data_IF_165130629419
#
_entry.id   IF_165130629419
#
_cell.length_a   1.000
_cell.length_b   1.000
_cell.length_c   1.000
_cell.angle_alpha   90.00
_cell.angle_beta   90.00
_cell.angle_gamma   90.00
#
_symmetry.space_group_name_H-M   'P 1'
#
loop_
_entity.id
_entity.type
_entity.pdbx_description
1 polymer ?
#
# COMPACT_ATOMS: atom_id res chain seq x y z
N UNK A 1 -19.44 23.35 19.03
CA UNK A 1 -19.26 24.04 20.70
C UNK A 1 -19.76 22.74 22.01
N UNK A 2 -20.88 22.96 21.75
CA UNK A 2 -21.95 22.12 22.58
C UNK A 2 -21.56 20.45 22.29
N UNK A 3 -20.52 19.60 21.50
CA UNK A 3 -20.06 19.06 21.42
C UNK A 3 -18.76 19.21 22.20
N UNK A 4 -17.82 19.96 22.01
CA UNK A 4 -17.05 19.96 22.86
C UNK A 4 -16.88 20.16 24.22
N UNK A 5 -18.19 20.48 24.74
CA UNK A 5 -18.79 20.63 26.12
C UNK A 5 -19.47 19.07 26.68
N UNK A 6 -19.44 18.33 25.63
CA UNK A 6 -19.79 16.60 25.80
C UNK A 6 -21.30 16.52 25.92
N UNK A 7 -21.81 17.31 25.43
CA UNK A 7 -23.25 16.64 24.46
C UNK A 7 -23.45 15.67 23.46
N UNK A 8 -22.23 15.49 23.17
CA UNK A 8 -22.52 14.04 22.26
C UNK A 8 -22.33 14.15 20.73
N UNK A 9 -22.48 13.70 20.08
CA UNK A 9 -22.53 13.51 18.24
C UNK A 9 -23.59 14.16 18.15
N UNK A 10 -23.17 15.04 17.11
CA UNK A 10 -24.26 15.95 16.08
C UNK A 10 -24.29 15.56 14.92
N UNK A 11 -25.32 15.75 14.16
CA UNK A 11 -25.28 15.70 12.67
C UNK A 11 -26.14 17.21 11.95
N UNK A 12 -25.41 17.79 11.65
CA UNK A 12 -25.61 18.93 10.65
C UNK A 12 -25.98 18.27 9.04
N UNK A 13 -27.16 18.76 8.67
CA UNK A 13 -28.19 18.76 7.59
C UNK A 13 -27.45 20.20 6.96
N UNK A 14 -27.04 20.51 6.15
CA UNK A 14 -26.95 21.26 5.30
C UNK A 14 -27.82 21.73 3.87
N UNK A 15 -28.22 22.81 4.17
CA UNK A 15 -29.56 22.80 2.67
C UNK A 15 -28.61 23.41 1.50
N UNK A 16 -27.85 22.97 0.59
CA UNK A 16 -26.91 23.86 -0.24
C UNK A 16 -27.45 23.74 -1.62
N UNK A 17 -27.26 25.37 -2.36
CA UNK A 17 -27.60 25.05 -4.14
C UNK A 17 -26.07 25.25 -4.62
N UNK A 18 -25.79 24.73 -5.86
CA UNK A 18 -24.86 24.78 -6.21
C UNK A 18 -24.99 26.02 -7.43
N UNK A 19 -24.35 27.17 -7.03
CA UNK A 19 -24.54 29.00 -7.86
C UNK A 19 -24.19 28.58 -9.60
N UNK A 20 -23.02 28.16 -9.32
CA UNK A 20 -22.13 28.02 -10.49
C UNK A 20 -22.36 26.85 -11.66
N UNK A 21 -21.92 26.83 -12.75
CA UNK A 21 -22.23 25.48 -13.45
C UNK A 21 -20.96 24.41 -13.22
N UNK A 22 -20.67 23.40 -13.01
CA UNK A 22 -20.44 21.95 -12.40
C UNK A 22 -18.56 22.42 -12.78
N UNK A 23 -18.50 22.52 -14.38
CA UNK A 23 -17.24 23.36 -14.30
C UNK A 23 -16.78 24.11 -15.82
N UNK A 24 -15.95 24.45 -15.57
CA UNK A 24 -15.38 25.77 -16.58
C UNK A 24 -15.72 25.86 -18.34
N UNK A 25 -16.06 24.33 -18.05
CA UNK A 25 -16.62 23.71 -19.93
C UNK A 25 -18.21 23.46 -19.49
N UNK A 26 -18.65 23.42 -18.94
CA UNK A 26 -20.10 23.04 -18.27
C UNK A 26 -21.53 24.26 -18.70
N UNK A 27 -22.35 24.23 -18.94
CA UNK A 27 -23.23 25.09 -19.43
C UNK A 27 -24.28 24.69 -18.81
N UNK A 28 -24.64 25.29 -17.31
CA UNK A 28 -25.75 24.45 -17.12
C UNK A 28 -27.12 25.20 -16.91
N UNK A 29 -27.49 26.39 -18.09
CA UNK A 29 -28.53 26.55 -18.61
C UNK A 29 -29.00 25.31 -19.99
N UNK A 30 -28.48 24.82 -20.42
CA UNK A 30 -28.86 23.77 -21.21
C UNK A 30 -29.47 22.63 -20.45
N UNK A 31 -29.56 22.50 -18.89
CA UNK A 31 -30.48 21.66 -17.94
C UNK A 31 -31.22 22.23 -17.24
N UNK A 32 -30.65 23.13 -16.68
CA UNK A 32 -31.62 23.61 -15.56
C UNK A 32 -32.33 25.19 -15.90
N UNK A 33 -33.65 25.24 -15.61
CA UNK A 33 -34.58 26.20 -16.13
C UNK A 33 -34.00 27.69 -15.70
N UNK A 34 -34.63 28.66 -16.16
CA UNK A 34 -34.44 30.22 -15.48
C UNK A 34 -35.08 30.38 -14.89
N UNK A 35 -36.17 30.11 -14.21
CA UNK A 35 -37.14 30.05 -13.13
C UNK A 35 -36.31 29.46 -11.51
N UNK A 36 -35.70 28.53 -12.10
CA UNK A 36 -34.59 27.57 -11.10
C UNK A 36 -33.41 28.50 -10.78
N UNK A 37 -33.04 28.97 -11.78
CA UNK A 37 -31.83 29.68 -11.80
C UNK A 37 -31.84 31.13 -10.70
N UNK A 38 -32.98 31.76 -11.47
CA UNK A 38 -32.75 32.84 -10.27
C UNK A 38 -33.68 32.24 -9.11
N UNK A 39 -34.38 31.83 -8.36
CA UNK A 39 -34.34 30.83 -7.31
C UNK A 39 -32.83 30.47 -6.73
N UNK A 40 -32.44 29.68 -7.08
CA UNK A 40 -31.01 29.33 -6.86
C UNK A 40 -29.99 30.79 -6.45
N UNK A 41 -30.11 31.86 -7.07
CA UNK A 41 -29.27 33.29 -7.09
C UNK A 41 -29.60 33.46 -5.60
N UNK A 42 -30.98 33.83 -5.33
CA UNK A 42 -31.64 34.05 -4.04
C UNK A 42 -31.27 33.12 -2.97
N UNK A 43 -31.02 32.57 -2.72
CA UNK A 43 -30.28 31.29 -1.86
C UNK A 43 -28.82 31.44 -1.81
N UNK A 44 -28.52 32.71 -2.68
CA UNK A 44 -26.50 32.73 -2.40
C UNK A 44 -26.30 32.91 -0.68
N UNK A 45 -25.78 32.12 -0.38
CA UNK A 45 -24.95 32.61 1.48
C UNK A 45 -24.53 33.68 1.67
N UNK A 46 -23.92 33.80 0.68
CA UNK A 46 -23.08 35.55 1.12
C UNK A 46 -24.27 36.57 0.69
N UNK A 47 -25.22 36.61 0.19
CA UNK A 47 -25.74 37.71 0.04
C UNK A 47 -27.28 37.29 1.03
N UNK A 48 -27.75 35.88 1.70
CA UNK A 48 -28.49 36.26 2.91
C UNK A 48 -27.82 36.44 4.29
N UNK A 49 -26.20 35.78 4.50
CA UNK A 49 -25.77 36.77 5.08
C UNK A 49 -25.34 38.21 5.21
N UNK A 50 -24.95 38.88 4.29
CA UNK A 50 -24.63 40.19 4.02
C UNK A 50 -26.65 41.36 4.56
N UNK A 51 -27.36 40.40 3.88
CA UNK A 51 -28.78 41.46 4.19
C UNK A 51 -29.00 40.46 5.91
N UNK A 52 -28.73 39.74 6.41
CA UNK A 52 -28.87 39.32 7.60
C UNK A 52 -27.97 40.55 8.77
N UNK A 53 -27.00 41.06 8.22
CA UNK A 53 -26.20 41.99 9.06
C UNK A 53 -26.24 43.27 9.03
N UNK A 54 -26.64 43.85 7.42
CA UNK A 54 -27.71 44.93 7.65
C UNK A 54 -28.66 45.15 7.76
N UNK A 55 -29.89 43.99 7.89
CA UNK A 55 -30.92 44.09 8.93
C UNK A 55 -30.51 43.64 10.04
N UNK A 56 -29.60 43.58 10.73
CA UNK A 56 -29.13 43.68 12.28
C UNK A 56 -27.77 44.94 12.51
N UNK A 57 -28.33 45.93 11.71
CA UNK A 57 -26.99 47.05 11.64
C UNK A 57 -25.38 46.82 12.64
N UNK A 58 -25.23 45.52 11.90
CA UNK A 58 -23.87 44.96 12.25
C UNK A 58 -23.38 45.90 11.49
N UNK A 59 -23.41 45.68 10.21
CA UNK A 59 -22.97 46.68 9.18
C UNK A 59 -23.67 47.38 8.23
N UNK A 60 -22.85 48.70 7.56
CA UNK A 60 -23.66 49.58 6.89
C UNK A 60 -23.23 49.09 5.53
N UNK A 61 -24.39 49.79 4.05
CA UNK A 61 -23.77 49.18 2.57
C UNK A 61 -22.65 49.94 2.36
N UNK A 62 -22.27 50.97 3.28
CA UNK A 62 -20.93 51.57 2.60
C UNK A 62 -19.64 50.52 3.11
N UNK A 63 -19.77 49.89 4.12
CA UNK A 63 -19.08 49.04 4.77
C UNK A 63 -18.83 47.87 3.91
N UNK A 64 -19.89 47.08 3.48
CA UNK A 64 -20.05 46.08 2.20
C UNK A 64 -19.45 46.34 0.84
N UNK A 65 -20.20 47.69 0.71
CA UNK A 65 -18.89 48.21 -0.56
C UNK A 65 -17.82 48.42 -0.79
N UNK A 66 -17.12 48.81 0.28
CA UNK A 66 -15.50 49.42 0.89
C UNK A 66 -15.25 47.88 1.14
N UNK A 67 -15.81 46.67 1.69
CA UNK A 67 -15.25 45.19 1.77
C UNK A 67 -15.10 44.20 0.60
N UNK A 68 -16.38 44.55 -0.55
CA UNK A 68 -15.74 44.31 -1.54
C UNK A 68 -15.01 44.70 -2.92
N UNK A 69 -14.87 45.90 -2.41
CA UNK A 69 -13.79 46.80 -3.40
C UNK A 69 -12.59 46.43 -3.22
N UNK A 70 -12.14 46.07 -1.69
CA UNK A 70 -11.10 45.87 -1.20
C UNK A 70 -10.46 44.54 -1.29
N UNK A 71 -11.34 43.08 -1.41
CA UNK A 71 -11.40 41.97 -1.76
C UNK A 71 -11.38 41.84 -3.09
N UNK A 72 -11.21 42.69 -4.01
CA UNK A 72 -11.52 42.80 -5.20
C UNK A 72 -10.06 43.08 -5.73
N UNK A 73 -9.24 44.32 -5.29
CA UNK A 73 -8.21 44.27 -5.08
C UNK A 73 -7.37 43.48 -4.89
N UNK A 74 -7.72 42.69 -4.02
CA UNK A 74 -6.77 41.60 -2.95
C UNK A 74 -6.53 40.56 -4.17
N UNK A 75 -7.74 40.46 -4.52
CA UNK A 75 -7.77 39.13 -5.66
C UNK A 75 -6.97 39.60 -6.83
N UNK A 76 -7.38 40.55 -7.32
CA UNK A 76 -6.56 40.80 -8.67
C UNK A 76 -5.08 40.95 -8.68
N UNK A 77 -4.54 41.61 -7.87
CA UNK A 77 -3.78 41.56 -6.97
C UNK A 77 -2.83 40.20 -7.03
N UNK A 78 -3.56 39.17 -6.45
CA UNK A 78 -2.87 37.71 -5.93
C UNK A 78 -2.80 37.19 -7.48
N UNK A 79 -3.84 37.41 -8.17
CA UNK A 79 -4.11 36.72 -9.40
C UNK A 79 -2.56 37.32 -10.49
N UNK A 80 -2.55 38.59 -10.63
CA UNK A 80 -1.83 38.94 -11.34
C UNK A 80 -0.34 38.71 -10.64
N UNK A 81 0.31 38.93 -9.19
CA UNK A 81 1.33 37.93 -8.71
C UNK A 81 1.44 36.90 -9.23
N UNK A 82 0.56 36.01 -8.83
CA UNK A 82 0.71 34.51 -9.49
C UNK A 82 0.80 34.49 -11.07
N UNK A 83 0.32 35.30 -11.83
CA UNK A 83 0.82 34.97 -13.42
C UNK A 83 2.35 35.52 -13.49
N UNK A 84 2.61 36.30 -12.67
CA UNK A 84 4.17 36.56 -13.14
C UNK A 84 5.38 35.69 -11.95
N UNK A 85 5.16 34.65 -11.39
CA UNK A 85 5.57 33.49 -11.07
C UNK A 85 6.22 32.47 -12.35
N UNK A 86 7.53 32.29 -12.08
CA UNK A 86 8.27 31.47 -12.86
C UNK A 86 7.39 29.95 -13.30
N UNK A 87 8.05 29.45 -14.33
CA UNK A 87 6.99 27.94 -14.70
C UNK A 87 8.03 27.22 -13.84
N UNK A 88 7.31 26.07 -12.84
CA UNK A 88 7.85 25.06 -12.02
C UNK A 88 9.13 24.30 -12.92
N UNK A 89 9.87 24.61 -12.53
CA UNK A 89 11.40 23.75 -13.27
C UNK A 89 11.26 22.35 -13.37
N UNK A 90 11.42 21.66 -14.50
CA UNK A 90 10.78 20.44 -14.89
C UNK A 90 11.88 19.30 -14.00
N UNK A 91 12.89 19.31 -13.72
CA UNK A 91 13.52 18.45 -12.70
C UNK A 91 12.45 18.13 -11.29
N UNK A 92 11.79 19.00 -10.69
CA UNK A 92 11.04 18.79 -9.50
C UNK A 92 9.72 18.14 -9.79
N UNK A 93 9.41 17.38 -11.13
CA UNK A 93 8.49 16.68 -11.58
C UNK A 93 8.35 15.35 -10.22
N UNK A 94 9.44 14.41 -10.49
CA UNK A 94 9.57 13.96 -9.45
C UNK A 94 9.74 13.92 -7.91
N UNK A 95 9.58 15.40 -7.33
CA UNK A 95 9.69 15.68 -5.94
C UNK A 95 8.92 15.30 -5.29
N UNK A 96 9.49 15.12 -3.94
CA UNK A 96 7.96 15.00 -3.00
C UNK A 96 6.88 13.28 -3.14
N UNK A 97 7.37 12.48 -4.42
CA UNK A 97 6.51 11.37 -4.15
C UNK A 97 6.68 10.35 -2.85
N UNK A 98 8.01 10.27 -2.48
CA UNK A 98 8.92 9.76 -1.39
C UNK A 98 9.20 10.81 -0.05
N UNK A 99 9.24 10.54 1.36
CA UNK A 99 9.88 11.15 2.09
C UNK A 99 11.40 10.87 2.10
N UNK A 100 11.90 9.42 1.32
CA UNK A 100 13.12 9.28 0.95
C UNK A 100 14.23 9.01 2.25
N UNK A 101 13.41 8.71 3.80
CA UNK A 101 14.12 8.35 5.08
C UNK A 101 15.18 7.31 4.55
N UNK A 102 16.63 7.65 5.62
CA UNK A 102 17.24 7.11 5.08
C UNK A 102 17.52 6.13 5.92
N UNK A 103 16.51 5.60 7.00
CA UNK A 103 16.76 4.89 8.37
C UNK A 103 16.02 3.70 7.57
N UNK A 104 15.09 3.81 6.74
CA UNK A 104 14.27 2.85 5.89
C UNK A 104 14.80 2.28 4.62
N UNK A 105 15.58 3.20 4.11
CA UNK A 105 16.05 2.92 2.38
C UNK A 105 17.59 2.39 2.43
N UNK A 106 18.12 2.45 3.98
CA UNK A 106 19.72 2.07 4.23
C UNK A 106 19.56 0.38 3.73
N UNK A 107 21.11 0.12 4.59
CA UNK A 107 21.52 -1.45 4.77
C UNK A 107 20.84 -2.12 5.64
N UNK A 108 20.51 -3.36 5.34
CA UNK A 108 20.01 -4.34 6.58
C UNK A 108 20.90 -4.40 7.97
N UNK A 109 20.43 -4.66 8.89
CA UNK A 109 21.58 -4.71 9.81
C UNK A 109 20.89 -6.03 10.50
N UNK A 110 21.99 -6.78 10.85
CA UNK A 110 21.98 -8.45 10.67
C UNK A 110 20.94 -8.44 11.97
N UNK A 111 20.02 -9.39 12.35
CA UNK A 111 19.18 -9.77 13.52
C UNK A 111 19.96 -10.19 14.41
N UNK A 112 19.49 -9.18 15.83
CA UNK A 112 20.12 -10.14 17.05
C UNK A 112 18.81 -11.13 17.50
N UNK A 113 18.89 -12.10 18.25
CA UNK A 113 18.13 -13.01 18.35
C UNK A 113 18.24 -13.63 20.21
N UNK A 114 17.30 -12.77 20.85
CA UNK A 114 17.50 -12.73 22.12
C UNK A 114 17.25 -14.33 23.34
N UNK A 115 16.00 -14.68 22.72
CA UNK A 115 15.67 -15.90 22.79
C UNK A 115 15.69 -17.04 21.41
N UNK A 116 16.10 -18.16 21.41
CA UNK A 116 16.36 -19.47 20.62
C UNK A 116 15.21 -20.02 20.19
N UNK A 117 14.07 -19.01 20.62
CA UNK A 117 12.73 -19.59 20.25
C UNK A 117 12.23 -18.94 18.86
N UNK A 118 11.44 -19.83 17.67
CA UNK A 118 11.25 -19.81 16.20
C UNK A 118 9.47 -19.49 16.72
N UNK A 119 9.28 -18.46 16.10
CA UNK A 119 7.73 -18.08 16.10
C UNK A 119 7.31 -17.97 14.39
N UNK A 120 5.76 -18.06 14.48
CA UNK A 120 5.19 -18.20 13.26
C UNK A 120 5.25 -17.08 13.03
N UNK A 121 5.17 -16.31 11.72
CA UNK A 121 4.60 -15.19 10.93
C UNK A 121 3.47 -14.57 11.30
N UNK A 122 2.30 -15.31 12.23
CA UNK A 122 1.80 -14.17 12.52
C UNK A 122 1.68 -13.81 13.95
N UNK A 123 2.80 -15.16 14.81
CA UNK A 123 3.23 -14.21 16.05
C UNK A 123 4.46 -12.79 15.66
N UNK A 124 4.74 -13.29 15.07
CA UNK A 124 5.90 -12.08 14.40
C UNK A 124 5.78 -11.00 14.14
N UNK A 125 4.11 -10.92 13.45
CA UNK A 125 4.03 -9.76 12.80
C UNK A 125 2.69 -9.43 14.46
N UNK A 126 2.45 -10.00 14.99
CA UNK A 126 1.39 -9.33 16.30
C UNK A 126 2.99 -8.43 17.18
N UNK A 127 3.32 -9.54 17.59
CA UNK A 127 4.86 -9.04 18.10
C UNK A 127 5.62 -7.96 17.86
N UNK A 128 5.65 -7.78 16.48
CA UNK A 128 6.01 -6.37 16.05
C UNK A 128 5.22 -5.28 16.07
N UNK A 129 3.89 -4.96 15.67
CA UNK A 129 2.75 -4.29 16.12
C UNK A 129 2.18 -3.61 17.34
N UNK A 130 2.56 -4.77 18.11
CA UNK A 130 2.45 -4.79 19.99
C UNK A 130 3.71 -3.72 19.98
N UNK A 131 5.01 -4.20 19.94
CA UNK A 131 6.00 -3.09 20.15
C UNK A 131 6.33 -1.72 19.57
N UNK A 132 5.51 -1.81 18.47
CA UNK A 132 5.42 -0.20 17.70
C UNK A 132 4.25 0.02 18.59
N UNK A 133 3.22 -0.19 18.89
CA UNK A 133 2.67 0.43 19.49
C UNK A 133 2.45 0.65 21.15
N UNK A 134 3.41 0.10 21.26
CA UNK A 134 4.23 0.58 23.18
C UNK A 134 4.82 1.90 22.81
N UNK A 135 5.96 1.63 21.45
CA UNK A 135 6.91 2.58 21.50
C UNK A 135 5.87 4.30 20.72
N UNK A 136 5.03 3.70 20.04
CA UNK A 136 4.33 5.17 19.22
C UNK A 136 2.62 5.44 20.20
N UNK A 137 2.28 5.93 20.80
CA UNK A 137 1.04 6.26 20.92
C UNK A 137 0.08 6.41 20.33
N UNK A 138 0.72 6.99 18.97
CA UNK A 138 -0.51 7.68 17.62
C UNK A 138 -0.60 6.62 17.05
N UNK A 139 0.17 5.57 17.45
CA UNK A 139 -0.63 4.20 16.28
C UNK A 139 -2.02 3.70 16.88
N UNK A 140 -3.23 4.26 15.39
CA UNK A 140 -4.18 3.50 15.79
C UNK A 140 -4.45 2.68 14.49
N UNK A 141 -4.92 1.23 15.50
CA UNK A 141 -5.50 0.35 14.41
C UNK A 141 -7.27 0.03 14.51
N UNK A 142 -7.08 -0.36 12.77
CA UNK A 142 -8.92 -0.81 12.98
C UNK A 142 -9.15 -1.68 11.52
N UNK A 143 -9.89 -2.50 11.36
CA UNK A 143 -10.52 -3.04 10.46
C UNK A 143 -11.72 -4.05 10.70
N UNK A 144 -12.21 -4.79 10.06
CA UNK A 144 -13.15 -5.99 10.04
C UNK A 144 -12.67 -7.38 11.12
N UNK A 145 -13.15 -7.21 12.34
CA UNK A 145 -13.09 -8.13 13.24
C UNK A 145 -11.40 -8.28 14.12
N UNK A 146 -10.69 -7.08 13.43
CA UNK A 146 -9.61 -7.04 14.03
C UNK A 146 -9.45 -7.44 15.85
N UNK A 147 -10.52 -6.58 16.57
CA UNK A 147 -10.46 -6.65 17.84
C UNK A 147 -10.57 -8.04 18.60
N UNK A 148 -10.11 -8.42 19.73
CA UNK A 148 -10.90 -9.51 20.92
C UNK A 148 -12.05 -9.43 21.15
N UNK A 149 -12.32 -10.53 20.74
CA UNK A 149 -11.55 -12.16 21.00
C UNK A 149 -11.14 -12.29 19.58
N UNK A 150 -11.79 -11.99 18.55
CA UNK A 150 -11.20 -12.77 17.22
C UNK A 150 -9.74 -12.58 17.03
N UNK A 151 -9.36 -11.12 16.72
CA UNK A 151 -8.14 -11.23 16.80
C UNK A 151 -8.00 -10.86 15.08
N UNK A 152 -8.52 -10.81 14.66
CA UNK A 152 -8.32 -10.93 12.97
C UNK A 152 -8.84 -12.42 12.27
N UNK A 153 -9.24 -12.27 11.35
CA UNK A 153 -9.46 -13.64 10.92
C UNK A 153 -8.54 -14.64 11.36
N UNK A 154 -7.27 -14.39 10.78
CA UNK A 154 -6.57 -15.48 11.23
C UNK A 154 -5.61 -15.16 12.69
N UNK A 155 -6.63 -14.41 13.25
CA UNK A 155 -5.76 -13.86 14.74
C UNK A 155 -4.60 -13.72 15.19
N UNK A 156 -3.77 -12.48 13.83
CA UNK A 156 -2.52 -11.77 13.65
C UNK A 156 -2.49 -10.58 14.89
N UNK A 157 -4.07 -9.69 15.36
CA UNK A 157 -4.30 -8.67 15.94
C UNK A 157 -4.51 -9.30 17.20
N UNK A 158 -4.70 -10.70 17.89
CA UNK A 158 -5.41 -10.93 19.04
C UNK A 158 -4.30 -11.07 20.11
N UNK A 159 -5.08 -10.17 20.92
CA UNK A 159 -4.57 -9.47 22.55
C UNK A 159 -4.27 -8.52 22.33
N UNK A 160 -4.32 -7.31 21.20
CA UNK A 160 -3.74 -6.02 21.11
C UNK A 160 -5.01 -5.12 21.45
N UNK A 161 -6.18 -5.35 21.03
CA UNK A 161 -7.21 -4.50 21.14
C UNK A 161 -7.26 -4.64 22.90
N UNK A 162 -7.40 -5.45 24.07
CA UNK A 162 -6.61 -5.85 25.48
C UNK A 162 -5.65 -5.05 25.56
N UNK A 163 -4.54 -4.89 24.96
CA UNK A 163 -3.42 -4.43 25.84
C UNK A 163 -3.24 -2.93 25.28
N UNK A 164 -4.12 -2.47 24.44
CA UNK A 164 -4.62 -1.40 23.84
C UNK A 164 -5.36 -0.46 23.92
N UNK A 165 -6.55 -0.31 25.01
CA UNK A 165 -7.90 -0.17 24.93
C UNK A 165 -8.23 1.77 23.92
N UNK A 166 -8.74 1.21 23.37
CA UNK A 166 -9.26 2.67 22.56
C UNK A 166 -8.24 3.04 21.31
N UNK A 167 -8.00 2.38 20.88
CA UNK A 167 -6.20 2.01 19.91
C UNK A 167 -6.63 1.08 18.67
N UNK A 168 -7.31 -0.16 19.46
CA UNK A 168 -7.31 -1.24 18.21
C UNK A 168 -9.27 -1.76 18.20
N UNK A 169 -9.88 -1.40 17.20
CA UNK A 169 -11.53 -1.41 17.28
C UNK A 169 -11.83 -1.95 15.56
N UNK A 170 -12.67 -2.84 15.70
CA UNK A 170 -13.50 -2.85 15.07
C UNK A 170 -14.14 -1.85 14.20
N UNK A 171 -13.94 -1.77 12.74
CA UNK A 171 -15.11 -0.80 12.21
C UNK A 171 -16.15 -1.84 11.26
N UNK A 172 -17.13 -1.05 10.37
CA UNK A 172 -18.11 -1.76 9.87
C UNK A 172 -17.52 -2.42 9.12
N UNK A 173 -18.41 -3.00 7.97
CA UNK A 173 -18.00 -4.02 6.43
C UNK A 173 -18.07 -2.47 5.34
N UNK A 174 -16.92 -1.38 5.25
CA UNK A 174 -16.63 -0.63 4.76
C UNK A 174 -15.64 0.13 4.29
N UNK A 175 -14.89 -1.05 3.76
CA UNK A 175 -13.62 -0.46 3.28
C UNK A 175 -13.07 0.79 2.52
N UNK A 176 -13.78 1.37 1.34
CA UNK A 176 -13.77 2.87 1.44
C UNK A 176 -14.03 3.73 2.79
N UNK A 177 -14.38 3.21 3.29
CA UNK A 177 -14.83 4.05 5.06
C UNK A 177 -13.39 3.60 5.90
N UNK A 178 -13.03 2.66 5.84
CA UNK A 178 -11.61 2.10 6.43
C UNK A 178 -10.35 2.48 5.93
N UNK A 179 -10.35 2.40 4.37
CA UNK A 179 -9.10 3.82 4.06
C UNK A 179 -9.17 5.10 4.45
N UNK A 180 -10.69 5.80 4.17
CA UNK A 180 -10.78 6.91 3.75
C UNK A 180 -10.61 7.80 5.52
N UNK A 181 -11.04 7.47 6.58
CA UNK A 181 -10.46 7.74 7.68
C UNK A 181 -9.11 7.22 8.07
N UNK A 182 -8.77 6.51 7.58
CA UNK A 182 -7.42 6.32 7.97
C UNK A 182 -6.20 7.15 6.87
N UNK A 183 -6.39 7.87 5.82
CA UNK A 183 -6.44 8.96 5.25
C UNK A 183 -6.30 9.94 6.37
N UNK A 184 -7.69 10.71 6.57
CA UNK A 184 -7.96 11.24 7.48
C UNK A 184 -7.37 11.57 8.86
N UNK A 185 -7.16 10.64 9.60
CA UNK A 185 -6.26 10.34 10.64
C UNK A 185 -4.75 10.64 10.26
N UNK A 186 -4.05 10.37 9.61
CA UNK A 186 -2.92 10.19 9.46
C UNK A 186 -2.47 11.83 8.92
N UNK A 187 -3.17 12.65 8.46
CA UNK A 187 -3.39 14.21 7.88
C UNK A 187 -3.62 14.55 9.21
N UNK A 188 -3.85 14.15 10.17
CA UNK A 188 -4.30 14.72 11.55
C UNK A 188 -2.98 14.79 12.22
N UNK A 189 -2.40 13.60 12.18
CA UNK A 189 -0.68 13.26 12.91
C UNK A 189 -1.07 12.27 13.62
N UNK A 190 -2.16 11.22 13.23
CA UNK A 190 -1.98 10.00 13.88
C UNK A 190 -0.97 9.24 12.98
N UNK A 191 -0.75 7.75 13.22
CA UNK A 191 -0.18 7.15 12.69
C UNK A 191 -1.28 5.27 12.74
N UNK A 192 -1.76 5.68 11.51
CA UNK A 192 -3.03 4.69 11.28
C UNK A 192 -2.63 2.99 10.87
N UNK A 193 -2.99 1.84 11.34
CA UNK A 193 -2.47 0.64 10.94
C UNK A 193 -3.88 -0.13 10.16
N UNK A 194 -4.72 -0.29 9.07
CA UNK A 194 -5.66 -1.05 8.69
C UNK A 194 -5.32 -2.24 8.49
N UNK A 195 -6.47 -3.18 8.54
CA UNK A 195 -6.61 -4.33 7.72
C UNK A 195 -7.78 -4.27 7.16
N UNK A 196 -7.37 -4.86 5.46
CA UNK A 196 -8.34 -4.86 4.22
C UNK A 196 -8.39 -6.90 4.57
N UNK A 197 -9.67 -7.49 4.90
CA UNK A 197 -9.43 -8.81 5.60
C UNK A 197 -8.99 -9.89 4.29
N UNK A 198 -8.88 -9.33 2.95
CA UNK A 198 -8.95 -10.29 1.76
C UNK A 198 -8.60 -9.49 0.25
N UNK A 199 -7.37 -9.29 -0.25
CA UNK A 199 -6.53 -8.54 -1.77
C UNK A 199 -8.28 -8.56 -1.96
N UNK A 200 -9.13 -9.75 -2.62
CA UNK A 200 -10.35 -9.49 -2.89
C UNK A 200 -11.45 -8.50 -2.90
N UNK A 201 -11.54 -8.68 -1.27
CA UNK A 201 -12.42 -7.08 -0.71
C UNK A 201 -12.00 -5.74 -0.95
N UNK A 202 -10.53 -5.13 -1.41
CA UNK A 202 -10.34 -4.10 -1.62
C UNK A 202 -10.88 -3.24 -2.27
N UNK A 203 -11.14 -3.96 -3.24
CA UNK A 203 -12.31 -3.13 -4.33
C UNK A 203 -12.97 -1.75 -4.02
N UNK A 204 -14.19 -2.00 -2.95
CA UNK A 204 -14.60 -0.60 -2.74
C UNK A 204 -13.65 0.87 -2.02
N UNK A 205 -12.49 0.38 -1.43
CA UNK A 205 -11.68 1.32 -1.00
C UNK A 205 -10.79 1.58 -2.14
N UNK A 206 -10.66 1.04 -3.57
CA UNK A 206 -9.86 1.31 -4.81
C UNK A 206 -9.64 2.93 -4.94
N UNK A 207 -10.73 3.66 -4.44
CA UNK A 207 -10.35 5.31 -4.94
C UNK A 207 -9.51 5.86 -3.48
N UNK A 208 -9.37 5.21 -2.97
CA UNK A 208 -8.46 6.13 -1.80
C UNK A 208 -7.29 5.45 -1.59
N UNK A 209 -7.06 4.03 -2.01
CA UNK A 209 -5.88 3.84 -2.26
C UNK A 209 -5.34 3.64 -3.87
N UNK A 210 -5.81 4.32 -4.35
CA UNK A 210 -5.24 4.92 -5.76
C UNK A 210 -5.09 6.64 -5.73
N UNK A 211 -5.97 7.45 -5.28
CA UNK A 211 -6.50 8.44 -5.74
C UNK A 211 -6.16 9.64 -4.46
N UNK A 212 -6.06 8.89 -3.23
CA UNK A 212 -6.19 9.74 -1.89
C UNK A 212 -4.59 9.64 -1.31
N UNK A 213 -4.70 8.45 -0.86
CA UNK A 213 -3.29 7.86 0.26
C UNK A 213 -2.47 8.13 -0.29
N UNK A 214 -1.97 8.24 -1.73
CA UNK A 214 -0.44 7.77 -1.98
C UNK A 214 0.24 9.33 -2.91
N UNK A 215 -0.84 10.55 -2.93
CA UNK A 215 -0.74 11.01 -3.65
C UNK A 215 -0.71 12.60 -2.33
N UNK A 216 -0.90 12.53 -1.51
CA UNK A 216 -1.41 13.35 -0.31
C UNK A 216 0.08 14.42 -0.31
N UNK A 217 1.16 13.60 -0.48
CA UNK A 217 2.56 14.00 -0.07
C UNK A 217 2.90 14.99 -1.20
N UNK A 218 2.35 14.46 -2.58
CA UNK A 218 3.02 14.78 -3.56
C UNK A 218 2.49 16.41 -4.26
N UNK A 219 0.80 16.08 -3.88
CA UNK A 219 -0.16 17.09 -4.02
C UNK A 219 -0.37 18.39 -2.97
N UNK A 220 0.73 17.91 -1.96
CA UNK A 220 0.63 18.99 -0.72
C UNK A 220 2.34 19.83 -0.96
N UNK A 221 3.16 18.97 -1.92
CA UNK A 221 4.75 19.94 -2.07
C UNK A 221 5.30 18.99 -0.82
N UNK A 222 5.02 18.36 -0.13
CA UNK A 222 5.88 17.93 0.72
C UNK A 222 5.28 17.95 2.36
N UNK A 223 4.49 19.16 2.31
CA UNK A 223 3.79 19.88 3.21
C UNK A 223 3.48 18.87 4.35
N UNK A 224 2.22 17.99 3.78
CA UNK A 224 1.32 16.67 4.38
C UNK A 224 1.94 15.30 4.31
N UNK A 225 2.39 14.88 5.59
CA UNK A 225 2.15 13.33 5.11
C UNK A 225 1.27 12.27 5.48
N UNK A 226 1.25 11.34 5.09
CA UNK A 226 -0.24 10.58 4.76
C UNK A 226 0.46 9.42 5.03
N UNK A 227 0.90 8.77 6.06
CA UNK A 227 1.70 7.56 6.77
C UNK A 227 0.65 6.64 6.93
N UNK A 228 -0.12 5.97 5.92
CA UNK A 228 -1.47 5.29 6.53
C UNK A 228 -0.43 3.58 6.14
N UNK A 229 -0.72 2.70 7.37
CA UNK A 229 -0.19 1.21 6.72
C UNK A 229 -1.80 0.08 6.14
N UNK A 230 -1.43 -0.25 5.24
CA UNK A 230 -3.25 -0.96 4.83
C UNK A 230 -1.88 -2.51 4.66
N UNK A 231 -2.68 -3.37 5.75
CA UNK A 231 -2.26 -4.86 6.06
C UNK A 231 -3.56 -5.39 4.68
N UNK A 232 -2.74 -6.28 4.24
CA UNK A 232 -3.28 -7.19 3.32
C UNK A 232 -3.39 -8.75 2.92
N UNK A 233 -4.48 -9.23 3.50
CA UNK A 233 -3.70 -10.48 3.28
C UNK A 233 -4.27 -11.52 1.90
N UNK A 234 -3.56 -11.48 1.07
CA UNK A 234 -3.42 -12.06 0.11
C UNK A 234 -2.62 -13.94 -0.29
N UNK A 235 -2.84 -14.18 -1.49
CA UNK A 235 -2.62 -15.41 -1.94
C UNK A 235 -3.43 -16.54 -2.10
N UNK A 236 -3.52 -17.63 -2.35
CA UNK A 236 -4.20 -19.09 -2.31
C UNK A 236 -3.58 -20.17 -1.67
N UNK A 237 -4.08 -21.36 -1.77
CA UNK A 237 -3.97 -22.37 -1.18
C UNK A 237 -4.06 -22.73 -0.19
N UNK A 238 -5.05 -22.29 0.11
CA UNK A 238 -6.38 -22.33 1.08
C UNK A 238 -7.17 -22.65 1.03
N UNK A 239 -7.90 -23.56 -0.41
CA UNK A 239 -9.10 -23.36 -0.88
C UNK A 239 -10.55 -22.59 -1.01
N UNK A 240 -9.78 -21.11 -1.15
CA UNK A 240 -10.49 -20.03 -0.74
C UNK A 240 -11.42 -19.40 -2.04
N UNK A 241 -10.78 -20.43 -3.19
CA UNK A 241 -11.55 -19.78 -4.26
C UNK A 241 -12.11 -18.61 -5.08
N UNK A 242 -12.26 -17.89 -5.73
CA UNK A 242 -11.97 -16.61 -6.39
C UNK A 242 -12.38 -15.53 -5.20
N UNK A 243 -12.94 -15.71 -4.34
CA UNK A 243 -13.15 -14.42 -2.69
C UNK A 243 -12.12 -14.16 -2.40
N UNK A 244 -11.19 -15.48 -2.31
CA UNK A 244 -9.89 -15.13 -1.27
C UNK A 244 -8.93 -16.05 -1.42
N UNK A 245 -8.54 -15.27 -2.72
CA UNK A 245 -7.17 -16.02 -3.36
C UNK A 245 -6.15 -15.40 -4.17
N UNK A 246 -6.83 -13.64 -4.46
CA UNK A 246 -6.06 -12.75 -5.25
C UNK A 246 -4.94 -12.25 -4.37
N UNK A 247 -3.64 -12.44 -5.61
CA UNK A 247 -3.00 -11.84 -5.03
C UNK A 247 -3.13 -10.06 -5.53
N UNK A 248 -2.34 -8.69 -5.09
CA UNK A 248 -2.95 -7.56 -5.76
C UNK A 248 -1.44 -6.38 -5.34
N UNK A 249 0.30 -7.11 -5.78
CA UNK A 249 1.22 -6.52 -5.74
C UNK A 249 1.68 -5.89 -6.98
N UNK A 250 0.98 -6.35 -7.72
CA UNK A 250 1.03 -5.70 -9.16
C UNK A 250 0.42 -4.21 -9.67
N UNK A 251 -1.36 -4.44 -8.94
CA UNK A 251 -1.69 -3.07 -8.84
C UNK A 251 -1.11 -1.77 -8.20
N UNK A 252 -0.74 -2.19 -6.83
CA UNK A 252 -0.60 -1.56 -5.92
C UNK A 252 1.26 -0.72 -6.49
N UNK A 253 1.82 -1.66 -7.37
CA UNK A 253 3.50 -1.17 -7.51
C UNK A 253 2.74 -0.30 -9.29
N UNK A 254 2.14 -0.38 -9.27
CA UNK A 254 1.46 0.48 -10.60
C UNK A 254 1.18 2.11 -10.55
N UNK A 255 1.27 2.03 -8.38
CA UNK A 255 0.81 3.43 -8.20
C UNK A 255 1.99 4.19 -7.46
N UNK A 256 2.22 5.14 -7.96
CA UNK A 256 3.43 5.80 -7.52
C UNK A 256 3.51 6.66 -5.74
N UNK A 257 4.39 6.13 -4.75
CA UNK A 257 3.53 7.21 -3.52
C UNK A 257 3.48 5.98 -3.17
N UNK A 258 3.10 4.44 -2.92
CA UNK A 258 3.51 3.72 -2.69
C UNK A 258 4.61 2.95 -1.75
N UNK A 259 5.25 2.68 -0.79
CA UNK A 259 5.73 1.27 -0.71
C UNK A 259 5.35 0.31 -0.66
N UNK A 260 5.51 -1.41 -0.88
CA UNK A 260 4.98 -2.33 -1.42
C UNK A 260 6.28 -3.23 -0.30
N UNK A 261 5.42 -4.31 0.14
CA UNK A 261 6.40 -5.00 0.94
C UNK A 261 5.51 -6.33 0.97
N UNK A 262 6.22 -7.80 0.53
CA UNK A 262 5.90 -9.00 0.99
C UNK A 262 6.64 -9.99 1.68
N UNK A 263 6.56 -10.12 2.61
CA UNK A 263 7.59 -11.38 3.83
C UNK A 263 7.19 -12.09 3.01
N UNK A 264 8.11 -12.79 3.05
CA UNK A 264 7.84 -14.86 3.11
C UNK A 264 8.06 -15.76 4.56
N UNK A 265 8.88 -14.91 5.41
CA UNK A 265 8.96 -15.45 6.61
C UNK A 265 8.89 -14.68 7.80
N UNK A 266 8.91 -15.40 9.21
CA UNK A 266 8.53 -14.66 10.26
C UNK A 266 9.44 -13.29 10.65
N UNK A 267 11.02 -13.52 10.58
CA UNK A 267 11.68 -12.84 10.74
C UNK A 267 11.78 -10.84 9.90
N UNK A 268 11.32 -11.53 8.17
CA UNK A 268 10.92 -10.11 7.34
C UNK A 268 9.99 -10.13 7.99
N UNK A 269 8.56 -10.49 8.04
CA UNK A 269 7.71 -10.30 8.46
C UNK A 269 7.53 -9.35 9.87
N UNK A 270 8.54 -9.84 10.91
CA UNK A 270 8.56 -8.43 12.08
C UNK A 270 9.09 -7.47 11.30
N UNK A 271 10.18 -7.27 10.60
CA UNK A 271 11.24 -6.95 10.39
C UNK A 271 10.57 -5.55 9.61
N UNK A 272 9.35 -6.27 8.31
CA UNK A 272 9.01 -5.06 7.21
C UNK A 272 7.80 -4.30 8.58
N UNK A 273 6.86 -4.77 8.95
CA UNK A 273 5.52 -4.47 9.90
C UNK A 273 6.40 -2.93 10.32
N UNK A 274 7.20 -3.35 11.43
CA UNK A 274 8.25 -2.26 12.33
C UNK A 274 8.31 -1.36 11.30
N UNK A 275 8.84 -1.58 10.26
CA UNK A 275 9.51 -0.64 9.20
C UNK A 275 8.44 0.59 8.81
N UNK A 276 7.04 -0.27 8.42
CA UNK A 276 5.86 0.25 7.71
C UNK A 276 5.55 0.75 9.00
N UNK A 277 5.55 0.78 9.75
CA UNK A 277 4.90 1.74 10.93
C UNK A 277 5.30 2.20 11.55
N UNK A 278 7.17 2.82 11.51
CA UNK A 278 7.95 3.97 11.39
C UNK A 278 7.83 5.24 10.40
N UNK A 279 7.53 3.93 9.14
CA UNK A 279 7.53 4.91 7.94
C UNK A 279 6.56 6.29 7.90
N UNK A 280 6.73 7.34 7.52
CA UNK A 280 6.53 8.34 6.77
C UNK A 280 5.61 8.11 5.39
N UNK A 281 5.90 7.45 4.69
CA UNK A 281 5.11 7.35 3.61
C UNK A 281 4.00 6.31 3.65
N UNK A 282 2.51 6.13 3.30
CA UNK A 282 2.37 4.93 2.70
C UNK A 282 2.80 3.60 2.73
N UNK A 283 2.23 2.60 3.44
CA UNK A 283 2.65 1.23 2.97
C UNK A 283 1.86 0.36 3.03
N UNK A 284 1.53 -0.75 1.29
CA UNK A 284 1.30 -1.46 1.41
C UNK A 284 1.84 -3.16 2.23
N UNK A 285 1.65 -3.65 3.00
CA UNK A 285 1.61 -4.96 3.88
C UNK A 285 1.31 -6.20 3.19
N UNK A 286 1.93 -6.82 2.78
CA UNK A 286 1.24 -8.16 1.72
C UNK A 286 1.57 -9.28 2.64
N UNK A 287 0.69 -9.78 3.16
CA UNK A 287 0.39 -11.31 3.58
C UNK A 287 -0.42 -12.27 3.13
N UNK A 288 0.92 -13.45 3.03
CA UNK A 288 0.15 -14.50 2.53
C UNK A 288 0.02 -15.81 3.41
N UNK A 289 -1.71 -15.23 3.47
CA UNK A 289 -2.13 -16.29 4.27
C UNK A 289 -1.84 -17.56 4.64
N UNK A 290 -1.42 -18.83 3.41
CA UNK A 290 -0.73 -19.74 3.14
C UNK A 290 0.67 -19.93 4.48
N UNK A 291 1.71 -18.67 4.34
CA UNK A 291 2.47 -18.79 5.41
C UNK A 291 2.42 -18.57 6.74
N UNK A 292 1.35 -18.13 6.98
CA UNK A 292 0.96 -17.46 8.63
C UNK A 292 1.16 -18.44 9.22
N UNK A 293 1.40 -20.01 9.54
CA UNK A 293 1.55 -20.86 9.98
C UNK A 293 2.31 -22.08 9.59
N UNK A 294 2.89 -21.72 8.69
CA UNK A 294 3.45 -22.65 7.64
C UNK A 294 5.00 -22.79 8.57
N UNK A 295 5.12 -24.29 8.95
CA UNK A 295 6.67 -24.66 9.56
C UNK A 295 8.07 -23.59 8.48
N UNK A 296 7.80 -24.04 7.37
CA UNK A 296 9.04 -23.42 6.94
C UNK A 296 8.86 -21.70 6.70
N UNK A 297 8.03 -21.36 7.48
CA UNK A 297 7.94 -19.64 7.62
C UNK A 297 8.34 -19.55 8.54
N UNK A 298 8.94 -20.29 9.40
CA UNK A 298 9.21 -20.05 10.93
C UNK A 298 10.45 -19.44 11.19
N UNK A 299 10.83 -18.81 11.82
CA UNK A 299 12.46 -17.95 12.33
C UNK A 299 12.45 -17.85 13.61
N UNK A 300 13.80 -18.07 14.01
CA UNK A 300 13.97 -17.43 15.51
C UNK A 300 13.38 -15.60 15.33
N UNK A 301 13.01 -15.55 16.16
CA UNK A 301 12.58 -14.34 16.37
C UNK A 301 13.60 -12.87 16.82
N UNK A 302 13.70 -12.01 15.56
CA UNK A 302 14.53 -10.62 16.06
C UNK A 302 14.19 -10.09 17.05
N UNK A 303 15.09 -9.34 17.73
CA UNK A 303 14.93 -8.42 19.14
C UNK A 303 13.51 -7.37 18.45
N UNK A 304 13.48 -6.30 19.33
CA UNK A 304 12.16 -5.48 19.76
C UNK A 304 12.87 -3.80 18.32
N UNK A 305 14.54 -4.12 18.58
CA UNK A 305 14.75 -3.26 17.26
C UNK A 305 14.92 -3.52 16.09
N UNK A 306 14.78 -4.34 15.43
CA UNK A 306 14.72 -5.12 14.48
C UNK A 306 14.15 -4.63 13.58
N UNK A 307 14.80 -4.04 12.15
CA UNK A 307 13.89 -3.53 11.39
C UNK A 307 14.27 -4.08 9.65
N UNK A 308 13.51 -4.60 8.75
CA UNK A 308 13.79 -4.63 7.36
C UNK A 308 13.83 -3.65 6.64
N UNK A 309 15.03 -2.91 6.13
CA UNK A 309 14.50 -1.86 4.96
C UNK A 309 14.07 -2.53 3.42
N UNK A 310 13.18 -0.97 3.27
CA UNK A 310 12.44 -1.05 2.00
C UNK A 310 13.71 -1.46 1.40
N UNK A 311 12.93 -2.05 0.20
CA UNK A 311 13.74 -2.14 -1.45
C UNK A 311 15.61 -2.95 -0.82
N UNK A 312 15.24 -4.14 0.05
CA UNK A 312 16.76 -4.93 0.19
C UNK A 312 15.43 -6.28 0.22
N UNK A 313 16.06 -6.86 -1.20
CA UNK A 313 16.10 -8.82 -1.43
C UNK A 313 17.35 -8.80 0.02
N UNK A 314 16.53 -10.66 -0.67
CA UNK A 314 17.40 -11.71 0.02
C UNK A 314 18.26 -12.68 -0.73
N UNK A 315 19.34 -12.92 -0.56
CA UNK A 315 19.78 -14.26 -1.37
C UNK A 315 18.84 -15.54 -0.03
N UNK A 316 18.21 -16.18 -0.21
CA UNK A 316 18.34 -17.20 0.31
C UNK A 316 18.57 -18.63 0.03
N UNK A 317 19.21 -18.64 -0.99
CA UNK A 317 19.88 -19.81 -1.23
C UNK A 317 21.07 -19.28 -2.43
N UNK A 318 22.42 -19.60 -2.14
CA UNK A 318 23.50 -19.24 -3.60
C UNK A 318 23.36 -20.27 -4.27
N UNK A 319 23.45 -20.07 -5.54
CA UNK A 319 23.79 -20.58 -7.02
C UNK A 319 24.96 -20.06 -7.65
N UNK A 320 24.98 -20.42 -8.69
CA UNK A 320 25.61 -19.93 -9.55
C UNK A 320 25.32 -21.05 -11.75
N UNK A 321 24.10 -21.64 -11.41
CA UNK A 321 23.62 -22.26 -12.84
C UNK A 321 22.49 -21.47 -13.48
N UNK A 322 21.42 -20.70 -12.73
CA UNK A 322 20.25 -20.23 -12.71
C UNK A 322 19.94 -19.42 -12.01
N UNK A 323 19.31 -17.96 -12.29
CA UNK A 323 18.79 -17.03 -10.79
C UNK A 323 17.36 -17.34 -10.86
N UNK A 324 16.83 -17.77 -9.52
CA UNK A 324 15.05 -17.56 -9.25
C UNK A 324 14.77 -16.26 -8.33
N UNK A 325 14.34 -15.34 -9.07
CA UNK A 325 13.39 -13.99 -9.00
C UNK A 325 12.16 -14.80 -8.34
N UNK A 326 11.92 -14.43 -7.09
CA UNK A 326 10.84 -14.68 -6.34
C UNK A 326 10.05 -13.84 -5.06
N UNK A 327 9.31 -14.29 -4.53
CA UNK A 327 8.69 -13.96 -3.43
C UNK A 327 7.24 -14.06 -2.79
N UNK A 328 7.04 -13.92 -1.39
CA UNK A 328 5.79 -14.97 -0.41
C UNK A 328 6.03 -16.10 -1.09
N UNK A 329 4.77 -17.02 -0.87
CA UNK A 329 4.90 -18.44 -0.67
C UNK A 329 5.96 -19.06 -1.92
N UNK A 330 6.00 -18.64 -3.31
CA UNK A 330 6.63 -19.17 -4.22
C UNK A 330 8.24 -19.31 -3.92
N UNK A 331 9.30 -18.27 -3.04
CA UNK A 331 10.08 -18.74 -2.30
C UNK A 331 10.67 -19.99 -1.78
N UNK A 332 9.35 -20.38 -0.74
CA UNK A 332 9.55 -22.44 -0.87
C UNK A 332 9.90 -23.17 -1.64
N UNK A 333 9.16 -23.24 -2.66
CA UNK A 333 9.31 -23.50 -3.98
C UNK A 333 10.08 -23.72 -4.85
N UNK A 334 10.77 -22.50 -4.66
CA UNK A 334 12.00 -22.06 -5.49
C UNK A 334 13.20 -23.14 -4.55
N UNK A 335 13.30 -23.17 -3.36
CA UNK A 335 13.80 -23.60 -2.04
C UNK A 335 14.01 -24.76 -2.61
N UNK A 336 12.35 -25.61 -2.89
CA UNK A 336 12.57 -26.80 -2.68
C UNK A 336 12.97 -27.47 -3.90
N UNK A 337 12.72 -26.58 -5.19
CA UNK A 337 13.26 -27.19 -6.13
C UNK A 337 14.75 -26.94 -6.07
N UNK A 338 15.29 -26.03 -5.72
CA UNK A 338 16.86 -25.67 -5.55
C UNK A 338 17.69 -27.05 -5.32
N UNK A 339 16.58 -27.83 -3.94
CA UNK A 339 17.72 -28.95 -3.15
C UNK A 339 16.78 -30.39 -4.59
N UNK A 340 16.00 -30.03 -5.18
CA UNK A 340 15.78 -31.27 -6.28
C UNK A 340 16.83 -31.12 -7.31
N UNK A 341 17.10 -30.17 -7.97
CA UNK A 341 18.09 -29.89 -9.08
C UNK A 341 19.57 -29.65 -8.73
N UNK A 342 19.75 -29.45 -7.48
CA UNK A 342 21.12 -29.95 -6.64
C UNK A 342 21.43 -31.51 -7.14
N UNK A 343 20.72 -32.27 -6.81
CA UNK A 343 21.01 -33.52 -7.21
C UNK A 343 21.19 -34.26 -8.38
N UNK A 344 20.53 -33.19 -9.86
CA UNK A 344 20.90 -33.52 -10.89
C UNK A 344 22.38 -32.60 -11.47
N UNK A 345 22.74 -32.11 -10.45
CA UNK A 345 24.01 -31.54 -10.47
C UNK A 345 23.88 -29.57 -11.06
N UNK A 346 22.88 -29.23 -10.47
CA UNK A 346 22.52 -27.22 -11.11
C UNK A 346 22.38 -27.03 -10.20
N UNK A 347 22.88 -25.58 -9.97
CA UNK A 347 22.68 -24.81 -8.38
C UNK A 347 22.31 -23.73 -8.89
N UNK A 348 21.01 -23.74 -8.37
CA UNK A 348 20.14 -22.14 -8.21
C UNK A 348 20.26 -21.07 -7.27
N UNK A 349 20.50 -20.18 -7.47
CA UNK A 349 20.48 -19.15 -6.90
C UNK A 349 18.89 -18.50 -6.88
N UNK A 350 18.47 -18.23 -5.49
CA UNK A 350 17.05 -18.14 -5.00
C UNK A 350 17.08 -17.02 -4.09
N UNK A 351 16.44 -15.60 -4.86
CA UNK A 351 16.30 -14.57 -4.57
C UNK A 351 14.71 -14.13 -3.87
N UNK A 352 14.67 -14.01 -2.91
CA UNK A 352 13.62 -13.93 -1.99
C UNK A 352 13.67 -11.52 -1.71
N UNK A 353 12.47 -11.05 -2.67
CA UNK A 353 12.42 -9.98 -2.72
C UNK A 353 12.28 -9.37 -1.56
N UNK A 354 11.02 -9.26 -0.67
CA UNK A 354 10.88 -8.93 0.36
C UNK A 354 9.86 -7.75 0.17
N UNK A 355 10.57 -6.93 -0.80
CA UNK A 355 10.00 -5.47 -1.13
C UNK A 355 9.65 -5.91 -2.61
N UNK A 356 8.36 -5.10 -3.02
CA UNK A 356 8.08 -5.06 -4.38
C UNK A 356 8.51 -4.01 -5.04
N UNK A 357 7.85 -2.44 -4.30
CA UNK A 357 8.26 -1.43 -4.51
C UNK A 357 8.72 -0.71 -2.92
N UNK A 358 10.11 0.16 -2.80
CA UNK A 358 11.10 -0.13 -4.24
C UNK A 358 11.72 -1.25 -4.57
N UNK A 359 12.24 -1.97 -5.65
CA UNK A 359 12.87 -3.51 -6.09
C UNK A 359 14.37 -3.25 -5.79
N UNK A 360 14.86 -4.00 -5.24
CA UNK A 360 16.21 -4.58 -4.90
C UNK A 360 16.93 -4.88 -6.33
N UNK A 361 16.94 -3.50 -7.52
CA UNK A 361 17.53 -3.99 -8.52
C UNK A 361 18.83 -4.40 -9.15
N UNK A 362 19.96 -4.00 -7.91
CA UNK A 362 21.57 -4.39 -7.90
C UNK A 362 20.93 -5.78 -7.43
N UNK A 363 20.62 -5.99 -6.39
CA UNK A 363 20.54 -7.22 -5.96
C UNK A 363 20.75 -8.68 -7.30
N UNK A 364 19.65 -8.33 -7.95
CA UNK A 364 18.58 -8.78 -9.42
C UNK A 364 19.69 -9.21 -10.36
N UNK A 365 20.25 -7.91 -10.57
CA UNK A 365 20.94 -7.58 -11.57
C UNK A 365 23.00 -8.11 -11.46
N UNK A 366 23.08 -7.94 -9.90
CA UNK A 366 24.98 -8.86 -10.19
C UNK A 366 24.28 -10.19 -10.05
N UNK A 367 23.16 -10.85 -9.61
CA UNK A 367 22.61 -12.24 -9.75
C UNK A 367 22.59 -13.00 -11.16
N UNK A 368 21.74 -12.29 -12.06
CA UNK A 368 21.75 -12.23 -13.13
C UNK A 368 23.00 -12.35 -13.85
N UNK A 369 23.43 -11.37 -13.47
CA UNK A 369 25.32 -11.16 -14.03
C UNK A 369 26.21 -12.45 -14.16
N UNK A 370 25.75 -12.59 -12.57
CA UNK A 370 26.93 -14.20 -12.01
C UNK A 370 26.23 -15.34 -13.53
N UNK A 371 25.07 -15.70 -12.92
CA UNK A 371 24.26 -16.81 -13.54
C UNK A 371 24.08 -17.14 -14.77
N UNK A 372 23.93 -15.92 -15.96
CA UNK A 372 23.76 -15.89 -17.30
C UNK A 372 22.55 -16.51 -17.44
N UNK A 373 21.49 -16.83 -16.36
CA UNK A 373 19.96 -17.22 -17.12
C UNK A 373 19.31 -16.64 -15.55
N UNK A 374 17.96 -16.78 -15.61
CA UNK A 374 16.99 -15.95 -15.28
C UNK A 374 15.75 -16.92 -14.95
N UNK A 375 15.06 -17.24 -14.57
CA UNK A 375 13.51 -17.75 -14.31
C UNK A 375 13.32 -16.35 -12.67
N UNK A 376 11.59 -15.83 -13.09
CA UNK A 376 11.09 -15.15 -12.29
C UNK A 376 9.70 -15.92 -11.55
N UNK A 377 9.22 -16.77 -10.08
CA UNK A 377 8.05 -17.00 -10.06
C UNK A 377 7.48 -16.22 -9.51
N UNK A 378 6.17 -16.87 -9.39
CA UNK A 378 5.15 -15.36 -8.16
C UNK A 378 4.08 -15.96 -8.51
N UNK A 379 3.12 -15.62 -7.93
CA UNK A 379 1.33 -16.64 -7.58
C UNK A 379 0.87 -15.59 -8.10
N UNK A 380 0.72 -14.15 -8.28
CA UNK A 380 -0.27 -13.48 -9.26
C UNK A 380 -0.32 -14.24 -10.87
N UNK A 381 -1.16 -13.31 -11.87
CA UNK A 381 -1.46 -14.02 -12.84
C UNK A 381 -0.12 -13.62 -14.15
N UNK A 382 0.21 -14.45 -14.77
CA UNK A 382 1.19 -14.49 -15.68
C UNK A 382 0.94 -12.83 -16.81
N UNK A 383 -0.41 -12.66 -17.20
CA UNK A 383 -0.36 -11.36 -17.64
C UNK A 383 -0.47 -10.14 -16.78
N UNK A 384 0.60 -9.23 -17.05
CA UNK A 384 0.73 -8.25 -16.23
C UNK A 384 1.15 -8.02 -14.62
N UNK A 385 1.78 -9.37 -14.23
CA UNK A 385 1.54 -9.93 -12.66
C UNK A 385 3.59 -9.04 -12.77
N UNK A 386 3.42 -8.58 -11.49
CA UNK A 386 4.69 -7.85 -11.32
C UNK A 386 5.90 -8.69 -11.88
N UNK A 387 5.97 -9.87 -12.24
CA UNK A 387 7.24 -10.62 -12.85
C UNK A 387 7.34 -10.13 -14.18
N UNK A 388 6.00 -9.39 -14.97
CA UNK A 388 5.97 -8.98 -16.33
C UNK A 388 7.73 -8.17 -16.23
N UNK A 389 7.12 -7.27 -15.10
CA UNK A 389 7.87 -5.76 -14.97
C UNK A 389 9.52 -6.08 -14.48
N UNK A 390 9.54 -7.15 -13.89
CA UNK A 390 11.19 -8.03 -13.03
C UNK A 390 11.81 -8.39 -14.37
N UNK A 391 10.88 -9.04 -15.51
CA UNK A 391 11.54 -9.30 -16.80
C UNK A 391 12.16 -8.36 -17.28
N UNK A 392 11.03 -7.17 -17.86
CA UNK A 392 11.32 -6.23 -18.24
C UNK A 392 12.83 -5.27 -18.30
N UNK A 393 13.09 -5.13 -16.77
CA UNK A 393 14.13 -4.27 -16.58
C UNK A 393 15.09 -5.30 -16.33
N UNK A 394 15.17 -6.51 -16.34
CA UNK A 394 16.61 -7.53 -16.43
C UNK A 394 16.75 -7.62 -17.66
N UNK A 395 16.01 -7.47 -19.07
CA UNK A 395 16.17 -7.17 -20.50
C UNK A 395 16.84 -6.26 -20.57
N UNK A 396 16.03 -5.31 -19.88
CA UNK A 396 16.56 -3.74 -20.84
C UNK A 396 18.30 -3.31 -19.76
N UNK A 397 18.63 -4.21 -18.77
CA UNK A 397 20.04 -3.80 -17.98
C UNK A 397 21.15 -4.84 -18.22
N UNK A 398 20.43 -6.19 -18.43
CA UNK A 398 21.49 -7.53 -18.64
C UNK A 398 21.34 -8.56 -19.94
N UNK A 399 20.51 -7.59 -20.88
CA UNK A 399 20.93 -8.20 -21.96
C UNK A 399 21.92 -8.97 -22.59
N UNK A 400 23.18 -8.62 -22.64
CA UNK A 400 24.59 -8.60 -22.83
C UNK A 400 24.68 -9.46 -21.68
N UNK A 401 24.14 -10.43 -20.65
CA UNK A 401 25.06 -11.18 -19.73
C UNK A 401 24.04 -12.47 -20.09
N UNK A 402 22.80 -12.75 -20.62
CA UNK A 402 21.94 -13.42 -20.58
C UNK A 402 22.17 -14.63 -21.78
N UNK A 403 22.37 -15.60 -21.51
CA UNK A 403 22.49 -16.73 -22.16
C UNK A 403 21.31 -17.78 -22.98
N UNK A 404 19.77 -17.20 -22.49
CA UNK A 404 18.74 -17.74 -22.83
C UNK A 404 17.84 -16.79 -22.19
N UNK A 405 16.74 -16.62 -23.13
CA UNK A 405 15.40 -16.21 -22.40
C UNK A 405 14.96 -16.18 -20.59
N UNK A 406 14.57 -14.89 -20.43
CA UNK A 406 13.97 -14.19 -18.95
C UNK A 406 12.55 -15.44 -19.01
N UNK A 407 12.60 -16.25 -18.08
CA UNK A 407 11.37 -16.88 -18.35
C UNK A 407 10.72 -16.75 -17.16
N UNK A 408 9.34 -16.90 -17.46
CA UNK A 408 8.48 -16.35 -16.07
C UNK A 408 7.53 -17.68 -15.55
N UNK A 409 7.15 -17.67 -14.56
CA UNK A 409 6.40 -18.96 -14.05
C UNK A 409 5.14 -18.22 -12.82
N UNK A 410 3.99 -18.37 -13.54
CA UNK A 410 3.50 -17.47 -12.79
C UNK A 410 1.76 -18.65 -12.72
N UNK A 411 0.67 -18.08 -11.51
CA UNK A 411 -0.57 -18.48 -12.11
C UNK A 411 -1.06 -18.32 -13.44
N UNK A 412 -2.05 -19.33 -13.86
CA UNK A 412 -2.71 -18.68 -15.08
C UNK A 412 -3.55 -17.72 -15.19
N UNK A 413 -3.98 -17.26 -16.63
CA UNK A 413 -4.63 -15.56 -16.58
C UNK A 413 -6.23 -16.45 -16.04
N UNK A 414 -6.82 -17.06 -14.81
CA UNK A 414 -8.08 -17.20 -14.60
C UNK A 414 -8.16 -17.23 -13.45
N UNK A 415 -9.64 -17.06 -12.43
CA UNK A 415 -9.84 -17.26 -11.26
C UNK A 415 -9.68 -18.18 -10.69
N UNK A 416 -8.93 -18.39 -8.98
CA UNK A 416 -8.47 -19.62 -8.19
C UNK A 416 -9.91 -20.18 -7.84
N UNK A 417 -9.88 -21.57 -8.51
CA UNK A 417 -11.16 -22.39 -8.43
C UNK A 417 -10.90 -22.75 -6.93
N UNK A 418 -12.37 -22.80 -5.69
CA UNK A 418 -11.98 -23.61 -4.40
C UNK A 418 -12.16 -25.41 -4.50
N UNK A 419 -11.97 -25.95 -5.49
CA UNK A 419 -11.57 -27.55 -5.98
C UNK A 419 -10.12 -27.89 -5.53
N UNK A 420 -9.63 -28.46 -4.73
CA UNK A 420 -8.03 -28.73 -4.90
C UNK A 420 -7.33 -28.82 -5.76
N UNK A 421 -7.43 -29.92 -6.88
CA UNK A 421 -7.29 -29.96 -7.87
C UNK A 421 -7.44 -29.16 -9.00
N UNK A 422 -7.84 -28.19 -9.26
CA UNK A 422 -8.09 -27.08 -10.02
C UNK A 422 -7.21 -26.31 -9.37
N UNK A 423 -7.19 -25.63 -8.08
CA UNK A 423 -6.31 -24.52 -7.52
C UNK A 423 -5.00 -25.02 -7.81
N UNK A 424 -4.71 -26.39 -7.56
CA UNK A 424 -3.22 -26.77 -7.80
C UNK A 424 -3.28 -26.64 -9.32
N UNK A 425 -4.14 -26.77 -10.54
CA UNK A 425 -3.35 -26.49 -11.57
C UNK A 425 -3.83 -24.66 -12.08
N UNK A 426 -4.33 -23.90 -11.28
CA UNK A 426 -3.80 -22.70 -11.74
C UNK A 426 -2.76 -21.95 -10.72
N UNK A 427 -2.47 -22.21 -9.99
CA UNK A 427 -1.41 -21.29 -9.05
C UNK A 427 0.13 -22.39 -9.67
N UNK A 428 1.13 -21.55 -9.37
CA UNK A 428 2.02 -22.30 -9.17
C UNK A 428 2.66 -23.62 -8.36
N UNK A 429 3.91 -24.12 -8.92
CA UNK A 429 3.62 -25.46 -8.50
C UNK A 429 5.04 -25.74 -8.22
N UNK A 430 5.91 -26.76 -7.61
CA UNK A 430 7.21 -26.76 -7.59
C UNK A 430 7.46 -27.28 -9.15
N UNK A 431 6.48 -28.15 -9.47
CA UNK A 431 6.93 -28.97 -10.59
C UNK A 431 6.72 -28.08 -12.43
N UNK A 432 5.40 -26.87 -11.88
CA UNK A 432 5.72 -25.72 -12.78
C UNK A 432 7.00 -25.06 -12.91
N UNK A 433 7.29 -24.83 -11.91
CA UNK A 433 8.73 -24.17 -11.59
C UNK A 433 10.33 -24.80 -12.35
N UNK A 434 10.05 -26.56 -11.94
CA UNK A 434 10.96 -27.02 -12.50
C UNK A 434 10.95 -26.93 -14.19
N UNK A 435 10.12 -27.00 -14.98
CA UNK A 435 10.01 -27.31 -16.14
C UNK A 435 10.24 -25.76 -16.97
N UNK A 436 10.00 -24.67 -15.81
CA UNK A 436 10.79 -23.14 -16.15
C UNK A 436 11.87 -23.07 -15.89
N UNK A 437 12.33 -23.43 -15.29
CA UNK A 437 14.42 -23.52 -14.65
C UNK A 437 14.75 -24.83 -16.36
N UNK A 438 13.81 -25.95 -16.41
CA UNK A 438 14.69 -26.73 -17.41
C UNK A 438 14.64 -26.06 -18.86
N UNK A 439 13.71 -24.86 -18.95
CA UNK A 439 13.58 -23.74 -20.17
C UNK A 439 14.72 -23.18 -20.12
N UNK A 440 15.02 -22.29 -18.90
CA UNK A 440 15.96 -21.28 -18.81
C UNK A 440 17.44 -22.40 -19.56
N UNK A 441 17.26 -23.35 -19.02
CA UNK A 441 18.57 -24.15 -19.10
C UNK A 441 18.78 -24.50 -20.16
N UNK A 442 18.15 -24.75 -21.37
CA UNK A 442 17.92 -25.23 -22.26
C UNK A 442 19.01 -24.31 -23.56
N UNK A 443 19.31 -23.34 -23.23
CA UNK A 443 20.16 -22.26 -23.78
C UNK A 443 21.77 -22.19 -23.20
#
# INVERSE_FOLDING_TARGET
EAMRHGAGPALVEAMVVRLDPHSSSDDHRKYRGETELQTITGRDPILQTERYLLRNAVVTDEEVASLRAELKIEVDRAADEADRYPQPDESTVMAHIYSNDPALLGEPQPPRYLSGQEVTMIDAINHGLREEMERNPKIVMWGEDVADPKGGVFGVTRGLSSAFPGRVFNSPLAEASIAGVAAGMAIGGYKPIVEMQFADYLWPAALQLRNEIPTVRWRSQGEWECPVVVRIAVGGYIKGGPWHSANVESFFAHIPGWYVVYPSCAEDAKGLIKAAAQSKDPVIFLEHKGLYRRVQAKTLEPDADYIVPFGKGMIRREGKDLTVVTWGSTVYMALELARQMEKDGVSLEVIDLRSIVPLDEDLIYQSVRKTSRVMIAHEDTLTAGFGAEVAARIAENCIGSLDGPVVRVAAKDTFVPSAPNLELAVLPSVAGLRLGAEKALAF
#
